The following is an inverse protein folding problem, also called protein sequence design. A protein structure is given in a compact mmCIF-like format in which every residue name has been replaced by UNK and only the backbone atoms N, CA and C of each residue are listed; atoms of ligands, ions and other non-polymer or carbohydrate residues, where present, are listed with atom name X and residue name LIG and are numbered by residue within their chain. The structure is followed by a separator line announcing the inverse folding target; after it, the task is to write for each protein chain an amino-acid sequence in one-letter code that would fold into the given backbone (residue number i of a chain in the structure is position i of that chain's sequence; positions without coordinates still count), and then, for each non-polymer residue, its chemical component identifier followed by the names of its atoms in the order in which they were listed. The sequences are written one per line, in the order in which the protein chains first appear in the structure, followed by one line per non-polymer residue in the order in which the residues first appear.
data_IF_705645138525
#
_entry.id   IF_705645138525
#
_cell.length_a   1.000
_cell.length_b   1.000
_cell.length_c   1.000
_cell.angle_alpha   90.00
_cell.angle_beta   90.00
_cell.angle_gamma   90.00
#
_symmetry.space_group_name_H-M   'P 1'
#
loop_
_entity.id
_entity.type
_entity.pdbx_description
1 polymer ?
#
# COMPACT_ATOMS: atom_id res chain seq x y z
N UNK A 1 11.73 -65.05 29.47
CA UNK A 1 11.70 -65.13 28.18
C UNK A 1 10.75 -63.99 27.14
N UNK A 2 11.81 -62.77 27.12
CA UNK A 2 11.54 -62.21 26.48
C UNK A 2 11.90 -62.22 24.95
N UNK A 3 10.06 -62.02 24.05
CA UNK A 3 10.19 -62.17 22.92
C UNK A 3 10.63 -61.26 22.32
N UNK A 4 11.53 -61.90 21.48
CA UNK A 4 12.45 -61.17 20.25
C UNK A 4 11.35 -60.80 18.94
N UNK A 5 10.40 -59.78 18.79
CA UNK A 5 10.22 -59.47 17.99
C UNK A 5 10.97 -59.29 16.65
N UNK A 6 10.43 -60.08 15.74
CA UNK A 6 11.48 -59.66 14.05
C UNK A 6 11.25 -58.82 13.34
N UNK A 7 11.88 -58.29 12.88
CA UNK A 7 12.04 -56.97 13.01
C UNK A 7 11.34 -56.72 11.17
N UNK A 8 11.87 -57.81 10.41
CA UNK A 8 11.56 -57.93 9.11
C UNK A 8 10.49 -58.28 9.09
N UNK A 9 9.29 -58.70 9.92
CA UNK A 9 7.85 -58.31 9.87
C UNK A 9 7.31 -57.37 10.19
N UNK A 10 7.96 -56.26 10.72
CA UNK A 10 7.32 -54.96 10.43
C UNK A 10 7.52 -53.75 9.60
N UNK A 11 8.21 -54.35 8.48
CA UNK A 11 8.24 -53.77 7.47
C UNK A 11 6.88 -53.84 6.35
N UNK A 12 6.74 -55.36 6.61
CA UNK A 12 5.56 -55.25 5.30
C UNK A 12 4.63 -54.71 5.69
N UNK A 13 4.03 -54.54 7.19
CA UNK A 13 2.87 -54.00 8.04
C UNK A 13 2.15 -52.47 8.07
N UNK A 14 3.36 -51.62 7.87
CA UNK A 14 3.42 -50.16 7.92
C UNK A 14 2.59 -49.59 6.53
N UNK A 15 1.25 -48.97 7.32
CA UNK A 15 0.44 -48.33 5.88
C UNK A 15 0.73 -47.08 5.57
N UNK A 16 1.30 -46.28 4.49
CA UNK A 16 1.06 -45.19 4.05
C UNK A 16 0.50 -43.99 5.49
N UNK A 17 -0.71 -44.60 5.89
CA UNK A 17 -1.47 -43.54 6.84
C UNK A 17 -0.63 -43.37 8.14
N UNK A 18 -0.27 -44.43 9.01
CA UNK A 18 0.17 -44.70 9.86
C UNK A 18 1.27 -43.95 9.90
N UNK A 19 2.30 -43.96 8.71
CA UNK A 19 3.72 -43.27 8.80
C UNK A 19 2.95 -41.67 8.63
N UNK A 20 2.28 -41.78 8.23
CA UNK A 20 2.08 -40.34 8.25
C UNK A 20 1.56 -39.51 9.47
N UNK A 21 0.83 -40.47 10.46
CA UNK A 21 0.27 -40.07 11.30
C UNK A 21 1.58 -39.93 13.02
N UNK A 22 2.66 -40.89 12.12
CA UNK A 22 3.56 -40.73 13.38
C UNK A 22 4.33 -40.13 13.16
N UNK A 23 4.54 -39.47 11.75
CA UNK A 23 5.52 -38.14 11.03
C UNK A 23 5.28 -37.16 11.37
N UNK A 24 3.91 -36.72 11.96
CA UNK A 24 3.22 -35.34 12.96
C UNK A 24 3.72 -34.67 14.07
N UNK A 25 4.85 -35.82 14.45
CA UNK A 25 5.55 -36.01 15.78
C UNK A 25 7.02 -35.61 15.79
N UNK A 26 7.50 -36.14 14.83
CA UNK A 26 9.54 -36.32 14.84
C UNK A 26 10.05 -36.73 13.44
N UNK A 27 11.05 -36.86 13.37
CA UNK A 27 11.90 -37.36 11.95
C UNK A 27 11.28 -38.71 11.93
N UNK A 28 10.89 -39.27 10.50
CA UNK A 28 10.93 -40.53 10.56
C UNK A 28 11.66 -41.51 10.29
N UNK A 29 12.20 -42.62 11.11
CA UNK A 29 13.44 -43.52 10.31
C UNK A 29 13.54 -43.68 9.51
N UNK A 30 14.89 -44.02 8.93
CA UNK A 30 15.28 -44.04 7.61
C UNK A 30 14.94 -45.22 6.84
N UNK A 31 14.52 -45.86 7.11
CA UNK A 31 13.76 -47.50 7.03
C UNK A 31 12.32 -47.09 6.33
N UNK A 32 11.53 -46.40 7.43
CA UNK A 32 9.86 -46.42 7.23
C UNK A 32 10.45 -45.17 6.21
N UNK A 33 11.07 -44.28 5.62
CA UNK A 33 11.25 -43.24 4.49
C UNK A 33 11.39 -44.29 3.11
N UNK A 34 12.59 -45.33 3.43
CA UNK A 34 12.78 -46.16 2.80
C UNK A 34 11.40 -46.94 1.77
N UNK A 35 10.51 -47.15 2.59
CA UNK A 35 9.57 -48.21 2.20
C UNK A 35 8.37 -47.47 2.02
N UNK A 36 7.85 -45.83 2.61
CA UNK A 36 7.44 -44.62 2.14
C UNK A 36 7.64 -44.27 0.67
N UNK A 37 9.03 -44.57 0.26
CA UNK A 37 9.17 -44.05 -1.09
C UNK A 37 8.86 -44.99 -1.74
N UNK A 38 9.23 -46.08 -1.28
CA UNK A 38 8.20 -47.70 -2.37
C UNK A 38 6.97 -47.19 -2.79
N UNK A 39 6.23 -47.52 -1.78
CA UNK A 39 4.64 -47.62 -1.83
C UNK A 39 3.94 -46.00 -2.30
N UNK A 40 5.18 -45.28 -2.26
CA UNK A 40 4.44 -43.90 -2.81
C UNK A 40 4.70 -43.68 -4.25
N UNK A 41 6.15 -44.29 -4.89
CA UNK A 41 6.27 -44.23 -6.36
C UNK A 41 5.09 -45.02 -7.31
N UNK A 42 4.05 -46.18 -6.32
CA UNK A 42 3.61 -46.99 -7.39
C UNK A 42 2.02 -45.94 -6.78
N UNK A 43 1.77 -45.02 -6.36
CA UNK A 43 0.59 -44.53 -6.23
C UNK A 43 0.30 -43.46 -7.92
N UNK A 44 -1.14 -43.35 -7.46
CA UNK A 44 -1.74 -42.42 -9.67
C UNK A 44 -1.31 -41.24 -8.70
N UNK A 45 -0.76 -40.03 -9.41
CA UNK A 45 -1.32 -39.00 -8.97
C UNK A 45 -2.36 -38.20 -8.99
N UNK A 46 -3.25 -37.54 -8.04
CA UNK A 46 -4.10 -37.36 -7.57
C UNK A 46 -4.72 -38.47 -6.35
N UNK A 47 -4.13 -39.45 -6.17
CA UNK A 47 -4.53 -40.38 -4.87
C UNK A 47 -4.83 -39.52 -3.61
N UNK A 48 -3.92 -38.74 -3.28
CA UNK A 48 -3.59 -38.23 -2.29
C UNK A 48 -4.18 -36.43 -2.30
N UNK A 49 -4.33 -35.78 -1.10
CA UNK A 49 -5.29 -34.01 -0.74
C UNK A 49 -3.85 -33.75 -1.74
N UNK A 50 -3.70 -32.33 -2.03
CA UNK A 50 -2.38 -31.55 -2.05
C UNK A 50 -1.41 -31.24 -0.89
N UNK A 51 -1.97 -31.01 0.12
CA UNK A 51 -1.31 -30.66 1.03
C UNK A 51 -0.65 -32.12 1.67
N UNK A 52 -1.60 -33.26 1.72
CA UNK A 52 -0.75 -34.55 1.87
C UNK A 52 0.80 -34.65 1.41
N UNK A 53 0.65 -34.41 0.19
CA UNK A 53 2.09 -34.48 -0.62
C UNK A 53 3.41 -33.56 -0.35
N UNK A 54 2.64 -32.45 0.52
CA UNK A 54 3.40 -31.35 1.22
C UNK A 54 4.48 -31.96 2.79
N UNK A 55 3.31 -33.29 3.28
CA UNK A 55 3.56 -33.31 4.50
C UNK A 55 4.64 -34.63 4.31
N UNK A 56 4.58 -35.52 2.77
CA UNK A 56 5.00 -36.53 2.93
C UNK A 56 6.83 -35.90 1.83
N UNK A 57 6.54 -35.14 1.47
CA UNK A 57 8.19 -34.37 0.82
C UNK A 57 8.99 -34.47 1.72
N UNK A 58 8.07 -33.33 2.67
CA UNK A 58 8.84 -32.67 4.09
C UNK A 58 9.93 -34.17 4.83
N UNK A 59 9.06 -35.12 4.43
CA UNK A 59 9.75 -35.87 5.46
C UNK A 59 10.98 -36.47 4.51
N UNK A 60 11.05 -36.77 3.40
CA UNK A 60 12.09 -37.43 2.27
C UNK A 60 13.31 -36.50 2.19
N UNK A 61 14.36 -37.30 2.52
CA UNK A 61 15.81 -36.36 1.85
C UNK A 61 15.86 -36.16 0.51
N UNK A 62 16.64 -35.40 0.34
CA UNK A 62 17.16 -34.70 -0.85
C UNK A 62 17.28 -36.37 -2.23
N UNK A 63 17.98 -37.27 -1.77
CA UNK A 63 18.69 -38.37 -2.35
C UNK A 63 16.69 -39.01 -2.91
N UNK A 64 15.72 -38.72 -1.52
CA UNK A 64 14.61 -40.15 -1.93
C UNK A 64 13.89 -38.75 -2.85
N UNK A 65 13.63 -37.94 -2.67
CA UNK A 65 13.21 -36.90 -3.52
C UNK A 65 13.47 -37.11 -4.58
N UNK A 66 15.00 -36.98 -5.21
CA UNK A 66 15.46 -37.62 -6.59
C UNK A 66 14.95 -38.88 -6.77
N UNK A 67 15.16 -39.94 -6.43
CA UNK A 67 14.74 -41.06 -6.80
C UNK A 67 13.22 -41.42 -7.02
N UNK A 68 12.58 -40.55 -6.15
CA UNK A 68 11.15 -40.68 -5.87
C UNK A 68 10.59 -39.76 -7.50
N UNK A 69 11.22 -38.66 -7.95
CA UNK A 69 11.31 -38.15 -8.86
C UNK A 69 11.75 -38.62 -10.67
N UNK A 70 12.18 -39.92 -10.38
CA UNK A 70 13.21 -40.46 -11.12
C UNK A 70 12.37 -41.76 -11.70
N UNK A 71 11.85 -41.88 -10.52
CA UNK A 71 10.85 -43.15 -10.40
C UNK A 71 9.61 -43.52 -11.05
N UNK A 72 8.67 -42.18 -10.70
CA UNK A 72 7.23 -41.52 -10.94
C UNK A 72 7.25 -40.29 -11.57
N UNK A 73 7.17 -40.51 -13.10
CA UNK A 73 7.76 -38.82 -13.98
C UNK A 73 6.92 -38.33 -13.62
N UNK A 74 5.27 -38.94 -13.20
CA UNK A 74 3.86 -37.79 -13.00
C UNK A 74 3.91 -37.00 -11.39
N UNK A 75 5.09 -37.58 -10.51
CA UNK A 75 5.39 -36.76 -9.74
C UNK A 75 6.47 -36.04 -9.63
N UNK A 76 7.46 -36.22 -11.05
CA UNK A 76 8.42 -35.43 -10.99
C UNK A 76 8.40 -33.59 -11.30
N UNK A 77 7.36 -33.55 -11.87
CA UNK A 77 6.96 -31.70 -11.84
C UNK A 77 6.51 -31.72 -10.29
N UNK A 78 6.01 -32.28 -9.54
CA UNK A 78 5.28 -31.66 -7.94
C UNK A 78 6.77 -32.01 -7.38
N UNK A 79 7.91 -32.85 -7.22
CA UNK A 79 8.72 -33.05 -6.40
C UNK A 79 9.89 -31.78 -7.04
N UNK A 80 10.11 -31.54 -8.44
CA UNK A 80 10.94 -30.70 -9.20
C UNK A 80 10.31 -29.15 -8.20
N UNK A 81 9.21 -29.35 -8.11
CA UNK A 81 8.74 -27.72 -7.45
C UNK A 81 8.79 -27.70 -6.30
N UNK A 82 8.86 -28.82 -5.17
CA UNK A 82 9.17 -29.13 -3.51
C UNK A 82 10.54 -28.55 -3.81
N UNK A 83 11.54 -29.22 -4.44
CA UNK A 83 13.35 -29.12 -4.74
C UNK A 83 13.93 -27.87 -4.42
N UNK A 84 12.73 -26.53 -5.34
CA UNK A 84 13.40 -25.14 -5.64
C UNK A 84 14.19 -25.13 -4.34
N UNK A 85 15.11 -25.42 -4.20
CA UNK A 85 16.44 -25.01 -3.23
C UNK A 85 16.46 -23.65 -3.26
N UNK A 86 16.35 -22.89 -1.70
CA UNK A 86 15.99 -21.08 -1.43
C UNK A 86 17.49 -20.88 -0.59
N UNK A 87 17.91 -20.37 -1.28
CA UNK A 87 19.69 -20.13 -0.53
C UNK A 87 19.54 -19.00 0.31
N UNK A 88 19.75 -18.96 1.77
CA UNK A 88 18.84 -18.37 2.96
C UNK A 88 20.26 -18.14 3.51
N UNK A 89 21.31 -16.93 3.56
CA UNK A 89 22.55 -16.41 4.32
C UNK A 89 21.90 -16.48 5.57
N UNK A 90 22.55 -16.53 7.15
CA UNK A 90 22.07 -16.04 8.30
C UNK A 90 22.77 -15.06 8.39
N UNK A 91 22.49 -14.46 9.85
CA UNK A 91 23.64 -13.24 10.74
C UNK A 91 24.57 -13.05 10.34
N UNK A 92 24.98 -14.40 10.21
CA UNK A 92 26.68 -15.06 10.44
C UNK A 92 27.15 -14.94 8.79
N UNK A 93 26.59 -14.82 7.83
CA UNK A 93 26.82 -15.02 6.59
C UNK A 93 27.08 -16.77 5.70
N UNK A 94 26.20 -17.24 6.50
CA UNK A 94 26.47 -18.71 6.63
C UNK A 94 25.24 -18.90 5.40
N UNK A 95 25.24 -19.87 3.84
CA UNK A 95 24.28 -19.59 3.46
C UNK A 95 23.74 -21.18 3.69
N UNK A 96 22.37 -21.00 4.31
CA UNK A 96 21.56 -22.41 4.76
C UNK A 96 20.69 -22.70 3.55
N UNK A 97 20.92 -23.84 2.86
CA UNK A 97 19.25 -24.65 2.18
C UNK A 97 18.12 -25.19 2.44
N UNK A 98 17.48 -24.35 2.52
CA UNK A 98 15.94 -24.90 2.48
C UNK A 98 14.83 -25.08 1.74
N UNK A 99 14.58 -26.23 1.34
CA UNK A 99 13.27 -26.47 0.67
C UNK A 99 12.30 -25.03 0.78
N UNK A 100 11.43 -25.22 -0.02
CA UNK A 100 9.98 -24.09 -0.14
C UNK A 100 9.59 -24.44 1.69
N UNK A 101 8.94 -25.70 1.76
CA UNK A 101 8.68 -26.36 3.02
C UNK A 101 9.55 -25.99 4.23
N UNK A 102 11.15 -25.85 4.40
CA UNK A 102 11.32 -26.01 5.42
C UNK A 102 11.73 -24.17 5.24
N UNK A 103 12.16 -23.59 4.66
CA UNK A 103 11.61 -21.94 4.36
C UNK A 103 10.63 -21.66 4.93
N UNK A 104 9.12 -22.05 4.77
CA UNK A 104 8.12 -21.68 5.39
C UNK A 104 7.88 -22.06 6.86
N UNK A 105 8.26 -23.23 7.08
CA UNK A 105 8.68 -23.50 9.19
C UNK A 105 9.36 -22.85 9.76
N UNK A 106 10.68 -21.94 8.63
CA UNK A 106 11.81 -21.48 9.46
C UNK A 106 11.75 -20.06 9.84
N UNK A 107 10.76 -19.44 8.76
CA UNK A 107 9.99 -18.29 9.02
C UNK A 107 9.07 -17.76 9.64
N UNK A 108 8.10 -19.26 10.09
CA UNK A 108 7.28 -19.40 11.07
C UNK A 108 7.93 -19.52 12.31
N UNK A 109 8.64 -19.91 12.57
CA UNK A 109 9.72 -20.35 13.79
C UNK A 109 10.68 -19.17 14.43
N UNK A 110 10.33 -17.92 13.31
CA UNK A 110 11.47 -16.45 13.19
C UNK A 110 12.87 -16.87 13.45
N UNK A 111 13.30 -17.57 12.89
CA UNK A 111 15.00 -18.06 12.84
C UNK A 111 15.51 -17.38 11.71
N UNK A 112 15.13 -16.95 10.74
CA UNK A 112 15.28 -16.36 9.91
C UNK A 112 14.59 -15.02 9.86
N UNK A 113 15.73 -13.54 9.91
CA UNK A 113 15.60 -12.49 9.76
C UNK A 113 15.82 -11.83 8.62
N UNK A 114 16.54 -12.00 7.01
CA UNK A 114 16.87 -12.02 6.36
C UNK A 114 16.89 -12.87 4.91
N UNK A 115 16.10 -12.67 3.74
CA UNK A 115 15.50 -13.24 2.62
C UNK A 115 15.77 -12.81 1.33
N UNK A 116 17.24 -13.25 1.54
CA UNK A 116 17.64 -12.85 -0.27
C UNK A 116 17.74 -13.72 -1.07
N UNK A 117 17.54 -13.92 -2.39
CA UNK A 117 18.09 -15.30 -3.37
C UNK A 117 18.61 -14.69 -4.45
N UNK A 118 19.68 -15.05 -5.07
CA UNK A 118 20.40 -14.25 -6.33
C UNK A 118 19.61 -15.04 -7.83
N UNK A 119 18.45 -16.06 -6.91
CA UNK A 119 17.76 -16.71 -8.49
C UNK A 119 16.05 -16.33 -7.96
N UNK A 120 15.43 -15.98 -9.26
CA UNK A 120 13.98 -15.56 -9.03
C UNK A 120 13.10 -17.24 -8.32
N UNK A 121 13.60 -16.93 -7.22
CA UNK A 121 12.17 -17.53 -6.79
C UNK A 121 10.71 -16.97 -6.26
N UNK A 122 9.80 -17.69 -7.14
CA UNK A 122 8.75 -17.59 -7.13
C UNK A 122 8.11 -18.29 -5.76
N UNK A 123 8.18 -17.51 -4.66
CA UNK A 123 7.53 -18.10 -3.12
C UNK A 123 6.02 -17.58 -3.42
N UNK A 124 5.60 -17.79 -4.55
CA UNK A 124 3.48 -17.92 -4.72
C UNK A 124 2.94 -18.40 -3.49
N UNK A 125 3.44 -19.14 -2.34
CA UNK A 125 2.77 -19.80 -1.25
C UNK A 125 3.41 -19.27 0.24
N UNK A 126 4.42 -18.86 0.75
CA UNK A 126 4.98 -18.24 1.46
C UNK A 126 3.79 -17.14 2.20
N UNK A 127 3.18 -17.76 3.21
CA UNK A 127 2.22 -16.89 4.00
C UNK A 127 3.04 -16.50 5.26
N UNK A 128 3.71 -15.36 5.89
CA UNK A 128 3.93 -15.16 7.18
C UNK A 128 2.40 -14.10 8.01
N UNK A 129 2.52 -14.68 9.37
CA UNK A 129 1.47 -14.53 9.74
C UNK A 129 0.01 -15.75 9.95
N UNK A 130 -0.12 -16.42 9.42
CA UNK A 130 -1.32 -17.43 9.86
C UNK A 130 -1.40 -18.52 10.79
N UNK A 131 -1.30 -18.05 12.27
CA UNK A 131 -2.02 -19.03 13.23
C UNK A 131 -0.74 -19.49 14.14
N UNK A 132 0.11 -18.00 14.47
CA UNK A 132 1.08 -18.41 15.83
C UNK A 132 -0.34 -18.27 16.91
N UNK A 133 -0.74 -19.41 17.54
CA UNK A 133 -1.02 -19.27 18.88
C UNK A 133 -0.01 -18.60 20.19
N UNK A 134 -0.44 -17.34 20.60
CA UNK A 134 0.59 -16.41 21.18
C UNK A 134 0.50 -14.87 20.88
N UNK A 135 0.16 -14.61 20.31
CA UNK A 135 0.58 -13.00 19.72
C UNK A 135 0.98 -12.73 20.21
N UNK A 136 2.79 -13.18 19.76
CA UNK A 136 3.68 -12.39 20.21
C UNK A 136 4.16 -11.88 19.01
N UNK A 137 4.77 -10.38 19.21
CA UNK A 137 5.52 -10.31 17.51
C UNK A 137 6.23 -10.75 16.63
N UNK A 138 5.94 -11.33 15.16
CA UNK A 138 7.16 -11.41 14.67
C UNK A 138 8.62 -10.92 14.96
N UNK A 139 9.90 -11.23 14.66
CA UNK A 139 10.76 -10.05 14.17
C UNK A 139 11.17 -9.78 12.78
N UNK A 140 11.26 -8.39 12.54
CA UNK A 140 11.46 -7.99 11.83
C UNK A 140 12.66 -8.80 10.61
N UNK A 141 11.58 -8.80 9.22
CA UNK A 141 12.59 -9.10 8.09
C UNK A 141 12.44 -8.48 7.31
N UNK A 142 13.74 -8.87 6.59
CA UNK A 142 14.21 -8.27 5.44
C UNK A 142 14.44 -8.72 3.65
N UNK A 143 13.46 -8.66 2.92
CA UNK A 143 13.65 -9.50 1.78
C UNK A 143 14.67 -8.24 0.46
N UNK A 144 14.92 -9.34 -0.37
CA UNK A 144 16.40 -8.74 -1.02
C UNK A 144 16.26 -9.27 -2.54
N UNK A 145 16.62 -8.99 -3.82
CA UNK A 145 17.08 -9.23 -4.75
C UNK A 145 16.04 -10.43 -5.67
N UNK A 146 14.79 -9.45 -5.47
CA UNK A 146 13.97 -10.24 -6.51
C UNK A 146 12.84 -11.37 -5.68
N UNK A 147 13.40 -11.84 -4.57
CA UNK A 147 12.38 -12.06 -4.05
C UNK A 147 10.79 -11.71 -3.82
N UNK A 148 10.21 -12.83 -4.34
CA UNK A 148 8.45 -12.68 -4.31
C UNK A 148 7.65 -13.53 -3.08
N UNK A 149 6.70 -12.25 -2.46
CA UNK A 149 6.48 -13.19 -1.10
C UNK A 149 4.83 -13.16 -1.83
N UNK A 150 4.59 -13.59 -1.89
CA UNK A 150 2.96 -13.59 -1.70
C UNK A 150 1.82 -13.00 -0.93
N UNK A 151 2.25 -13.55 0.48
CA UNK A 151 0.92 -12.83 1.44
C UNK A 151 2.18 -12.49 3.04
N UNK A 152 1.71 -10.99 2.98
CA UNK A 152 2.36 -10.94 4.51
C UNK A 152 0.76 -10.65 5.26
N UNK A 153 0.82 -11.10 7.00
CA UNK A 153 -0.34 -11.14 7.58
C UNK A 153 0.07 -10.79 9.15
N UNK A 154 1.13 -10.71 9.52
CA UNK A 154 1.41 -10.40 10.71
C UNK A 154 3.57 -9.69 10.43
N UNK A 155 3.41 -8.94 11.57
CA UNK A 155 5.07 -8.70 11.59
C UNK A 155 5.87 -6.85 10.89
N UNK A 156 6.99 -6.77 11.06
CA UNK A 156 7.44 -5.73 10.51
C UNK A 156 8.34 -6.65 9.53
N UNK A 157 7.89 -5.66 8.21
CA UNK A 157 9.13 -6.17 6.66
C UNK A 157 9.34 -4.94 6.41
N UNK A 158 10.56 -5.19 5.43
CA UNK A 158 11.33 -4.40 4.67
C UNK A 158 11.46 -5.12 3.31
N UNK A 159 11.46 -4.22 2.35
CA UNK A 159 11.04 -4.67 1.11
C UNK A 159 12.38 -3.97 0.22
N UNK A 160 13.17 -4.85 -0.19
CA UNK A 160 14.39 -4.05 -0.40
C UNK A 160 14.94 -4.49 -1.86
N UNK A 161 15.74 -3.85 -2.78
CA UNK A 161 16.19 -4.30 -4.06
C UNK A 161 15.60 -4.99 -5.11
N UNK A 162 14.38 -4.96 -5.31
CA UNK A 162 13.40 -5.45 -6.52
C UNK A 162 12.78 -6.91 -5.99
N UNK A 163 13.13 -7.02 -4.51
CA UNK A 163 12.12 -7.62 -4.09
C UNK A 163 10.62 -7.20 -3.96
N UNK A 164 9.45 -8.42 -4.20
CA UNK A 164 8.06 -8.16 -4.40
C UNK A 164 7.06 -8.32 -3.18
N UNK A 165 6.49 -7.74 -2.83
CA UNK A 165 5.16 -8.22 -1.52
C UNK A 165 3.52 -8.35 -2.79
N UNK A 166 3.22 -9.17 -3.11
CA UNK A 166 2.16 -9.50 -3.85
C UNK A 166 0.65 -8.70 -3.06
N UNK A 167 0.84 -9.27 -1.80
CA UNK A 167 -0.49 -8.94 -0.89
C UNK A 167 -0.15 -8.42 1.00
N UNK A 168 -0.39 -7.90 1.20
CA UNK A 168 -0.27 -7.17 3.27
C UNK A 168 -1.39 -7.11 3.56
N UNK A 169 -1.85 -7.93 4.39
CA UNK A 169 -3.04 -8.47 5.35
C UNK A 169 -2.66 -8.32 6.68
N UNK A 170 -3.16 -7.15 7.30
CA UNK A 170 -3.21 -7.56 8.91
C UNK A 170 -2.97 -6.16 9.51
N UNK A 171 -3.66 -5.80 10.49
CA UNK A 171 -3.36 -4.31 11.16
C UNK A 171 -2.19 -4.21 12.44
N UNK A 172 -1.87 -5.28 12.73
CA UNK A 172 0.01 -5.51 12.82
C UNK A 172 1.07 -5.41 12.00
N UNK A 173 0.57 -5.48 10.74
CA UNK A 173 1.64 -5.65 9.57
C UNK A 173 2.65 -4.49 9.82
N UNK A 174 4.11 -3.80 9.40
CA UNK A 174 4.44 -3.14 9.36
C UNK A 174 5.35 -2.81 8.04
N UNK A 175 5.37 -2.42 6.94
CA UNK A 175 5.82 -2.56 5.69
C UNK A 175 7.11 -1.64 5.46
N UNK A 176 8.18 -1.36 5.70
CA UNK A 176 9.07 -0.97 4.71
C UNK A 176 9.97 -0.40 3.65
N UNK A 177 9.16 -0.19 2.40
CA UNK A 177 9.27 -0.09 0.71
C UNK A 177 10.48 0.59 0.25
N UNK A 178 11.98 0.38 0.40
CA UNK A 178 12.81 1.06 0.24
C UNK A 178 13.00 0.59 -1.27
N UNK A 179 14.34 1.51 -2.37
CA UNK A 179 15.51 1.23 -3.30
C UNK A 179 14.89 0.27 -4.11
N UNK A 180 13.72 0.20 -4.78
CA UNK A 180 13.17 -0.65 -5.89
C UNK A 180 12.47 -2.20 -5.66
N UNK A 181 11.95 -1.80 -4.01
CA UNK A 181 11.04 -2.76 -3.62
C UNK A 181 9.57 -2.67 -3.58
N UNK A 182 8.88 -3.36 -4.07
CA UNK A 182 7.63 -2.89 -5.11
C UNK A 182 6.66 -3.65 -3.69
N UNK A 183 5.20 -3.21 -3.34
CA UNK A 183 4.00 -4.02 -2.90
C UNK A 183 2.88 -3.67 -3.68
N UNK A 184 2.60 -4.95 -4.05
CA UNK A 184 1.35 -4.86 -5.26
C UNK A 184 -0.41 -4.07 -4.35
N UNK A 185 -0.61 -4.50 -3.25
CA UNK A 185 -1.57 -4.54 -2.78
C UNK A 185 -1.88 -4.32 -1.29
N UNK A 186 -1.81 -3.90 -0.51
CA UNK A 186 -2.29 -2.95 0.84
C UNK A 186 -3.84 -3.08 1.50
N UNK A 187 -3.97 -4.13 2.07
CA UNK A 187 -5.41 -4.16 2.95
C UNK A 187 -5.30 -3.79 3.99
N UNK A 188 -4.45 -3.47 4.95
CA UNK A 188 -4.41 -2.91 6.18
C UNK A 188 -2.95 -2.98 6.79
N UNK A 189 -3.02 -2.67 8.11
CA UNK A 189 -2.04 -1.99 8.30
C UNK A 189 -0.81 -0.80 8.21
N UNK A 190 0.42 -0.75 8.87
CA UNK A 190 1.33 0.53 8.26
C UNK A 190 2.68 0.06 7.15
N UNK A 191 2.60 1.25 6.39
CA UNK A 191 3.37 1.03 5.29
C UNK A 191 4.02 2.60 5.36
N UNK A 192 5.04 2.57 5.44
CA UNK A 192 6.33 3.74 4.90
C UNK A 192 6.93 2.76 3.68
N UNK A 193 6.81 4.49 2.30
CA UNK A 193 7.13 4.04 0.98
C UNK A 193 8.06 4.80 1.12
N UNK A 194 9.73 4.49 0.75
CA UNK A 194 10.58 5.59 0.44
C UNK A 194 11.52 5.11 -0.87
N UNK A 195 12.57 6.04 -0.92
CA UNK A 195 13.27 6.33 -2.11
C UNK A 195 13.02 5.08 -3.07
N UNK A 196 12.79 5.31 -4.35
CA UNK A 196 12.37 3.82 -5.39
C UNK A 196 11.66 2.80 -4.80
N UNK A 197 11.07 3.00 -3.88
CA UNK A 197 9.90 1.63 -2.91
C UNK A 197 8.81 2.07 -4.11
N UNK A 198 7.69 1.02 -4.40
CA UNK A 198 6.14 1.41 -5.18
C UNK A 198 5.67 0.40 -4.39
N UNK A 199 3.68 1.06 -4.70
CA UNK A 199 2.98 0.21 -3.62
C UNK A 199 1.97 0.61 -4.94
N UNK A 200 1.53 -0.27 -5.00
CA UNK A 200 0.25 -0.33 -6.24
C UNK A 200 -1.72 0.40 -5.57
N UNK A 201 -1.35 -0.58 -5.11
CA UNK A 201 -2.79 0.12 -4.39
C UNK A 201 -2.95 -0.32 -2.74
N UNK A 202 -3.55 0.64 -2.00
CA UNK A 202 -3.35 0.78 -0.59
C UNK A 202 -5.22 0.45 -0.39
N UNK A 203 -5.50 -0.03 0.50
CA UNK A 203 -6.80 0.04 1.30
C UNK A 203 -6.52 0.03 2.88
N UNK A 204 -7.57 0.85 3.30
CA UNK A 204 -7.08 1.30 4.77
C UNK A 204 -5.60 1.14 5.61
N UNK A 205 -5.47 1.62 6.68
CA UNK A 205 -4.30 0.99 7.26
C UNK A 205 -4.03 2.39 7.53
N UNK A 206 -2.76 2.77 7.84
CA UNK A 206 -1.62 3.78 7.20
C UNK A 206 -0.95 4.24 6.75
N UNK A 207 -0.58 4.84 5.53
CA UNK A 207 0.18 5.02 4.26
C UNK A 207 0.58 6.00 4.31
N UNK A 208 2.66 6.00 4.70
CA UNK A 208 3.44 6.65 4.75
C UNK A 208 4.04 7.16 3.39
N UNK A 209 4.64 7.64 2.43
CA UNK A 209 4.88 8.18 1.38
C UNK A 209 6.04 9.16 1.80
N UNK A 210 7.05 8.91 1.49
CA UNK A 210 8.38 9.59 1.64
C UNK A 210 9.42 9.97 0.39
N UNK A 211 10.21 10.60 0.49
CA UNK A 211 10.91 11.11 -0.75
C UNK A 211 11.11 9.99 -1.73
N UNK A 212 10.85 10.11 -2.84
CA UNK A 212 11.14 9.05 -3.99
C UNK A 212 10.18 7.82 -3.64
N UNK A 213 9.40 7.94 -2.96
CA UNK A 213 8.30 6.89 -2.70
C UNK A 213 7.28 7.35 -3.65
N UNK A 214 6.60 6.20 -4.24
CA UNK A 214 5.07 6.51 -4.96
C UNK A 214 3.88 5.34 -4.61
N UNK A 215 2.82 5.65 -4.51
CA UNK A 215 1.36 4.94 -4.22
C UNK A 215 0.90 5.50 -5.68
N UNK A 216 0.60 4.49 -5.84
CA UNK A 216 -0.13 4.57 -7.55
C UNK A 216 -1.96 4.44 -6.76
N UNK A 217 -2.86 3.82 -5.96
CA UNK A 217 -4.13 4.10 -5.11
C UNK A 217 -4.15 3.98 -3.90
N UNK A 218 -4.39 4.93 -3.29
CA UNK A 218 -5.22 4.80 -2.10
C UNK A 218 -6.62 4.61 -1.78
N UNK A 219 -7.23 4.20 -1.07
CA UNK A 219 -8.47 3.72 -1.36
C UNK A 219 -9.23 3.64 0.25
N UNK A 220 -10.43 4.27 0.52
CA UNK A 220 -11.55 3.86 1.65
C UNK A 220 -10.48 4.69 2.75
N UNK A 221 -10.93 4.26 3.88
CA UNK A 221 -10.66 4.68 5.33
C UNK A 221 -9.20 4.96 5.62
N UNK A 222 -7.77 4.55 4.77
CA UNK A 222 -6.57 4.80 5.06
C UNK A 222 -5.96 6.02 5.50
N UNK A 223 -5.40 6.29 6.59
CA UNK A 223 -4.80 7.30 6.40
C UNK A 223 -3.31 7.84 5.77
N UNK A 224 -3.28 8.87 4.74
CA UNK A 224 -2.38 8.70 4.12
C UNK A 224 -1.56 10.10 4.27
N UNK A 225 -0.34 10.09 4.70
CA UNK A 225 0.72 11.14 4.28
C UNK A 225 1.71 10.90 3.27
N UNK A 226 1.64 12.26 2.84
CA UNK A 226 2.46 12.54 1.65
C UNK A 226 3.27 13.49 2.37
N UNK A 227 5.19 12.97 2.55
CA UNK A 227 6.15 13.96 2.32
C UNK A 227 6.83 14.17 1.09
N UNK A 228 7.66 15.06 1.79
CA UNK A 228 8.75 16.05 0.59
C UNK A 228 9.38 15.09 -0.39
N UNK A 229 8.98 14.83 -1.56
CA UNK A 229 9.40 14.07 -2.59
C UNK A 229 8.56 12.82 -3.22
N UNK A 230 7.82 12.66 -1.92
CA UNK A 230 6.58 11.68 -2.01
C UNK A 230 5.30 12.14 -3.18
N UNK A 231 5.27 10.84 -3.62
CA UNK A 231 4.06 10.83 -4.91
C UNK A 231 2.70 9.93 -4.55
N UNK A 232 1.51 10.22 -4.80
CA UNK A 232 0.75 9.30 -4.78
C UNK A 232 -0.55 9.81 -6.41
N UNK A 233 -0.75 8.62 -6.88
CA UNK A 233 -1.22 8.81 -8.56
C UNK A 233 -2.90 9.48 -8.16
N UNK A 234 -3.53 8.90 -7.01
CA UNK A 234 -4.88 8.59 -6.77
C UNK A 234 -5.56 8.18 -5.66
N UNK A 235 -6.00 8.87 -4.76
CA UNK A 235 -6.98 8.84 -3.55
C UNK A 235 -8.25 8.96 -4.01
N UNK A 236 -9.16 7.64 -3.34
CA UNK A 236 -10.56 7.71 -3.36
C UNK A 236 -10.68 7.56 -2.04
N UNK A 237 -11.96 8.48 -1.57
CA UNK A 237 -12.24 8.76 -0.27
C UNK A 237 -11.76 8.62 0.70
N UNK A 238 -11.47 8.47 2.26
CA UNK A 238 -10.36 8.19 3.14
C UNK A 238 -9.97 9.74 3.34
N UNK A 239 -8.84 9.74 4.41
CA UNK A 239 -8.26 10.96 5.12
C UNK A 239 -6.87 10.96 4.49
N UNK A 240 -6.49 12.07 4.06
CA UNK A 240 -4.95 12.12 3.79
C UNK A 240 -4.49 13.87 4.28
N UNK A 241 -2.80 13.55 4.23
CA UNK A 241 -2.76 14.89 4.71
C UNK A 241 -1.18 15.01 3.22
N UNK A 242 -1.05 15.80 2.75
CA UNK A 242 -0.01 16.32 1.76
C UNK A 242 0.96 17.20 2.36
N UNK A 243 1.77 17.28 2.87
CA UNK A 243 3.19 18.18 3.45
C UNK A 243 3.79 18.87 2.01
N UNK A 244 4.94 19.44 2.49
CA UNK A 244 5.69 20.26 1.45
C UNK A 244 6.65 19.33 1.05
N UNK A 245 6.52 19.96 -0.51
CA UNK A 245 6.68 19.38 -1.72
C UNK A 245 6.05 17.69 -2.12
N UNK A 246 5.18 17.37 -1.20
CA UNK A 246 4.06 16.18 -1.71
C UNK A 246 3.65 16.72 -3.09
N UNK A 247 3.20 15.61 -3.62
CA UNK A 247 2.38 15.37 -4.96
C UNK A 247 1.56 14.48 -4.90
N UNK A 248 -0.27 14.92 -5.38
CA UNK A 248 -1.01 13.59 -5.51
C UNK A 248 -1.70 14.15 -6.84
N UNK A 249 -1.82 13.27 -7.58
CA UNK A 249 -2.53 13.51 -8.96
C UNK A 249 -3.59 13.91 -8.95
N UNK A 250 -4.10 12.65 -8.31
CA UNK A 250 -6.17 13.40 -8.36
C UNK A 250 -6.85 12.60 -7.35
N UNK A 251 -7.94 13.49 -6.53
CA UNK A 251 -8.20 13.71 -5.53
C UNK A 251 -9.81 13.42 -5.44
N UNK A 252 -10.45 11.99 -5.55
CA UNK A 252 -11.68 11.56 -5.40
C UNK A 252 -12.30 11.52 -4.41
N UNK A 253 -13.22 12.15 -3.54
CA UNK A 253 -13.90 12.26 -2.43
C UNK A 253 -12.86 12.33 -1.70
N UNK A 254 -13.39 12.10 0.15
CA UNK A 254 -12.72 11.93 1.32
C UNK A 254 -12.49 13.43 1.96
N UNK A 255 -11.95 13.67 2.74
CA UNK A 255 -10.90 14.63 3.95
C UNK A 255 -9.54 14.74 3.31
N UNK A 256 -8.96 16.13 2.64
CA UNK A 256 -7.96 16.03 2.30
C UNK A 256 -7.05 17.51 2.87
N UNK A 257 -5.85 17.15 3.48
CA UNK A 257 -5.06 18.55 4.30
C UNK A 257 -4.00 18.89 3.19
N UNK A 258 -3.81 20.08 2.69
CA UNK A 258 -2.83 20.26 1.62
C UNK A 258 -1.61 21.14 2.59
N UNK A 259 -0.55 20.89 3.02
CA UNK A 259 0.24 21.86 3.83
C UNK A 259 1.55 21.94 3.05
N UNK A 260 1.54 23.23 2.19
CA UNK A 260 2.73 23.37 0.90
C UNK A 260 3.03 22.27 -0.29
N UNK A 261 1.91 21.30 -0.41
CA UNK A 261 2.18 20.44 -0.92
C UNK A 261 1.28 20.52 -2.33
N UNK A 262 1.25 19.90 -3.62
CA UNK A 262 0.67 20.20 -5.04
C UNK A 262 -0.50 19.07 -4.76
N UNK A 263 -2.09 19.70 -5.29
CA UNK A 263 -2.47 18.61 -5.70
C UNK A 263 -2.88 18.92 -7.53
N UNK A 264 -3.05 17.94 -7.81
CA UNK A 264 -3.03 18.11 -9.60
C UNK A 264 -4.80 18.21 -9.72
N UNK A 265 -5.57 17.69 -9.30
CA UNK A 265 -7.34 17.26 -9.35
C UNK A 265 -7.91 17.13 -8.08
N UNK A 266 -9.00 17.44 -8.05
CA UNK A 266 -9.88 16.92 -6.73
C UNK A 266 -11.07 17.64 -7.44
N UNK A 267 -11.95 16.20 -7.06
CA UNK A 267 -13.32 15.90 -7.66
C UNK A 267 -14.17 15.28 -6.12
N UNK A 268 -14.80 16.72 -5.73
CA UNK A 268 -15.91 16.20 -4.70
C UNK A 268 -15.00 16.10 -2.84
N UNK A 269 -15.69 16.08 -2.19
CA UNK A 269 -15.03 15.80 -1.20
C UNK A 269 -14.96 17.03 -0.27
N UNK A 270 -13.86 17.03 1.32
CA UNK A 270 -13.59 18.12 1.89
C UNK A 270 -12.19 18.36 1.85
N UNK A 271 -11.41 19.86 1.07
CA UNK A 271 -10.17 19.81 0.98
C UNK A 271 -9.77 21.07 1.84
N UNK A 272 -8.86 21.22 2.09
CA UNK A 272 -8.15 22.38 3.53
C UNK A 272 -6.72 22.61 2.80
N UNK A 273 -6.41 24.03 2.05
CA UNK A 273 -5.33 24.51 1.30
C UNK A 273 -4.62 25.41 2.17
N UNK A 274 -3.34 24.55 2.23
CA UNK A 274 -2.10 25.56 2.44
C UNK A 274 -1.00 25.60 1.37
N UNK A 275 -1.45 24.93 0.54
CA UNK A 275 -0.64 24.65 -0.70
C UNK A 275 -1.63 25.20 -1.94
N UNK A 276 -1.17 23.97 -3.13
CA UNK A 276 -1.11 24.48 -4.17
C UNK A 276 -2.47 23.21 -4.60
N UNK A 277 -3.41 23.88 -5.43
CA UNK A 277 -4.75 22.69 -6.13
C UNK A 277 -4.66 23.51 -7.42
N UNK A 278 -4.38 22.61 -8.66
CA UNK A 278 -4.58 22.75 -9.74
C UNK A 278 -5.92 22.97 -10.24
N UNK A 279 -6.98 21.98 -10.23
CA UNK A 279 -7.62 21.77 -10.12
C UNK A 279 -9.30 21.29 -9.01
N UNK A 280 -10.39 22.16 -9.14
CA UNK A 280 -11.67 21.48 -8.00
C UNK A 280 -12.75 21.24 -9.26
N UNK A 281 -13.36 20.37 -8.83
CA UNK A 281 -15.15 19.93 -9.30
C UNK A 281 -15.38 19.54 -7.94
N UNK A 282 -16.36 20.00 -7.50
CA UNK A 282 -17.22 20.31 -6.68
C UNK A 282 -16.32 20.07 -5.04
N UNK A 283 -17.44 19.46 -4.52
CA UNK A 283 -17.03 18.90 -2.82
C UNK A 283 -16.79 20.42 -2.25
N UNK A 284 -16.36 20.45 -0.67
CA UNK A 284 -15.98 21.92 0.08
C UNK A 284 -14.96 22.48 0.13
N UNK A 285 -14.17 23.37 -0.35
CA UNK A 285 -13.04 23.64 -0.46
C UNK A 285 -12.58 24.58 0.53
N UNK A 286 -11.24 24.58 1.73
CA UNK A 286 -11.22 25.18 2.57
C UNK A 286 -9.68 26.05 2.03
N UNK A 287 -9.75 27.33 1.06
CA UNK A 287 -8.39 28.06 1.18
C UNK A 287 -7.63 28.74 2.03
N UNK A 288 -6.95 28.34 3.06
CA UNK A 288 -6.48 29.05 4.34
C UNK A 288 -5.31 30.00 4.14
N UNK A 289 -5.71 31.32 4.73
CA UNK A 289 -4.24 32.07 4.91
C UNK A 289 -3.55 31.83 5.24
N UNK A 290 -2.25 32.69 4.70
CA UNK A 290 -1.02 32.43 5.22
C UNK A 290 -0.50 32.51 6.86
N UNK A 291 -0.29 31.32 7.56
CA UNK A 291 0.04 31.72 9.20
C UNK A 291 1.67 31.44 9.78
N UNK A 292 2.15 32.44 9.47
CA UNK A 292 3.79 32.65 9.98
C UNK A 292 4.77 32.24 8.42
N UNK A 293 5.02 30.64 8.41
CA UNK A 293 6.03 30.32 7.86
C UNK A 293 5.59 29.89 6.64
N UNK A 294 3.82 29.29 6.29
CA UNK A 294 3.45 28.42 5.96
C UNK A 294 2.57 28.82 4.62
N UNK A 295 2.81 28.85 3.33
CA UNK A 295 2.51 29.72 1.85
C UNK A 295 0.78 29.38 2.12
N UNK A 296 -0.03 30.90 1.48
CA UNK A 296 -1.37 30.72 1.16
C UNK A 296 -1.63 29.48 0.26
N UNK A 297 -2.55 29.50 0.68
CA UNK A 297 -3.48 28.20 0.16
C UNK A 297 -3.86 28.86 -1.35
N UNK A 298 -3.94 28.26 -2.58
CA UNK A 298 -3.97 28.70 -3.89
C UNK A 298 -4.56 27.45 -4.23
N UNK A 299 -5.74 28.07 -5.38
CA UNK A 299 -6.61 27.34 -6.32
C UNK A 299 -6.52 27.25 -7.54
N UNK A 300 -6.05 27.17 -8.55
CA UNK A 300 -5.66 27.91 -10.06
C UNK A 300 -7.45 27.74 -10.63
N UNK A 301 -7.95 26.83 -10.83
CA UNK A 301 -9.31 26.42 -11.56
C UNK A 301 -10.38 25.62 -10.63
N UNK A 302 -11.44 26.20 -10.23
CA UNK A 302 -13.23 25.58 -9.55
C UNK A 302 -14.07 25.42 -10.57
N UNK A 303 -14.67 24.36 -10.40
CA UNK A 303 -15.57 24.32 -11.31
C UNK A 303 -16.75 23.49 -10.63
N UNK A 304 -17.90 24.36 -9.79
CA UNK A 304 -18.53 24.00 -8.88
C UNK A 304 -18.47 23.60 -7.25
N UNK A 305 -18.84 23.07 -6.38
CA UNK A 305 -18.92 23.24 -5.02
C UNK A 305 -19.20 24.36 -3.78
N UNK A 306 -18.55 24.04 -3.08
CA UNK A 306 -18.04 25.00 -2.12
C UNK A 306 -17.07 26.00 -1.83
N UNK A 307 -16.49 26.93 -1.85
CA UNK A 307 -14.97 27.65 -1.74
C UNK A 307 -15.21 28.75 -0.65
N UNK A 308 -14.62 28.25 0.43
CA UNK A 308 -14.61 28.92 1.65
C UNK A 308 -13.25 29.74 1.69
N UNK A 309 -13.44 30.96 1.33
CA UNK A 309 -11.05 31.50 1.42
C UNK A 309 -11.02 32.57 2.20
N UNK A 310 -9.70 31.95 3.57
CA UNK A 310 -9.52 33.06 4.32
C UNK A 310 -8.78 34.32 3.79
N UNK A 311 -8.24 35.20 4.13
CA UNK A 311 -7.35 36.18 3.96
C UNK A 311 -6.40 35.97 2.98
N UNK A 312 -6.03 36.71 2.10
CA UNK A 312 -4.59 36.67 1.18
C UNK A 312 -4.83 35.36 0.41
N UNK A 313 -5.88 34.32 0.31
CA UNK A 313 -5.88 33.50 -0.35
C UNK A 313 -5.98 33.72 -2.02
N UNK A 314 -5.65 32.91 -2.75
CA UNK A 314 -5.45 33.02 -4.44
C UNK A 314 -6.47 32.31 -5.06
N UNK A 315 -7.66 32.42 -5.65
CA UNK A 315 -8.38 31.27 -6.30
C UNK A 315 -8.94 31.99 -7.82
N UNK A 316 -8.17 31.60 -8.43
CA UNK A 316 -8.08 31.62 -10.14
C UNK A 316 -9.40 30.45 -11.08
N UNK A 317 -10.00 31.34 -12.14
CA UNK A 317 -10.70 30.51 -13.09
C UNK A 317 -11.83 29.84 -12.35
N UNK A 318 -13.01 30.61 -11.58
CA UNK A 318 -14.22 30.14 -11.17
C UNK A 318 -15.52 29.78 -12.28
N UNK A 319 -15.61 28.56 -12.46
CA UNK A 319 -17.04 28.51 -13.28
C UNK A 319 -17.85 27.91 -12.37
N UNK A 320 -19.03 28.07 -11.71
CA UNK A 320 -20.58 27.89 -10.79
C UNK A 320 -19.96 27.43 -9.44
N UNK A 321 -21.18 27.40 -8.74
CA UNK A 321 -21.14 27.01 -7.35
C UNK A 321 -20.84 28.23 -6.56
N UNK A 322 -21.11 28.05 -5.08
CA UNK A 322 -20.75 28.88 -3.84
C UNK A 322 -19.52 29.66 -3.53
N UNK A 323 -19.22 30.41 -3.15
CA UNK A 323 -18.06 31.51 -2.41
C UNK A 323 -18.13 32.14 -1.26
N UNK A 324 -17.52 31.77 -0.68
CA UNK A 324 -17.88 32.30 0.84
C UNK A 324 -16.08 32.61 0.57
N UNK A 325 -15.92 34.18 0.83
CA UNK A 325 -14.94 34.87 0.99
C UNK A 325 -14.64 35.93 2.52
N UNK A 326 -13.90 35.71 3.50
CA UNK A 326 -13.10 36.12 4.49
C UNK A 326 -12.20 37.69 4.53
N UNK A 327 -11.68 37.06 2.74
CA UNK A 327 -10.83 38.08 2.34
C UNK A 327 -10.00 37.73 1.19
N UNK A 328 -8.90 38.26 1.04
CA UNK A 328 -7.96 37.82 -0.64
C UNK A 328 -8.44 38.21 -2.06
N UNK A 329 -7.46 37.67 -3.20
CA UNK A 329 -7.72 38.06 -4.47
C UNK A 329 -8.56 37.41 -4.88
N UNK A 330 -9.85 37.53 -6.15
CA UNK A 330 -10.24 36.15 -7.02
C UNK A 330 -10.89 36.53 -8.41
N UNK A 331 -10.31 35.78 -9.07
CA UNK A 331 -11.03 35.92 -10.71
C UNK A 331 -12.17 35.13 -11.02
N UNK A 332 -13.49 35.80 -11.43
CA UNK A 332 -14.21 35.62 -11.45
C UNK A 332 -14.95 34.90 -13.02
N UNK A 333 -15.66 33.62 -13.13
CA UNK A 333 -15.79 33.39 -14.44
C UNK A 333 -17.30 33.47 -14.20
N UNK A 334 -18.33 33.24 -15.45
CA UNK A 334 -19.26 33.04 -15.89
C UNK A 334 -20.18 32.66 -14.70
N UNK A 335 -21.68 32.51 -14.27
CA UNK A 335 -22.66 31.56 -13.42
C UNK A 335 -21.87 31.31 -11.72
N UNK A 336 -21.08 32.59 -11.51
CA UNK A 336 -21.04 31.95 -10.04
C UNK A 336 -21.21 32.80 -8.90
N UNK A 337 -22.18 32.45 -7.46
CA UNK A 337 -22.44 33.22 -6.91
C UNK A 337 -21.55 33.28 -5.72
N UNK A 338 -21.41 35.08 -5.07
CA UNK A 338 -20.66 35.05 -4.24
C UNK A 338 -21.32 35.78 -3.04
N UNK A 339 -21.39 34.80 -1.97
CA UNK A 339 -21.55 35.17 -0.64
C UNK A 339 -20.60 36.28 0.09
N UNK A 340 -20.31 37.57 0.45
CA UNK A 340 -19.51 38.11 1.30
C UNK A 340 -20.13 38.01 2.67
N UNK A 341 -19.17 37.83 3.74
CA UNK A 341 -19.56 37.68 5.21
C UNK A 341 -19.28 39.50 6.00
N UNK A 342 -19.65 39.58 6.84
CA UNK A 342 -19.99 40.74 7.04
C UNK A 342 -18.96 41.49 7.84
N UNK A 343 -17.90 40.58 8.81
CA UNK A 343 -17.27 40.63 9.98
C UNK A 343 -15.77 41.72 9.41
N UNK A 344 -15.60 41.86 8.10
CA UNK A 344 -14.00 42.30 7.79
C UNK A 344 -13.99 43.76 7.26
N UNK A 345 -13.40 44.92 7.50
CA UNK A 345 -13.23 46.06 6.54
C UNK A 345 -11.91 45.71 5.55
N UNK A 346 -12.45 44.50 4.65
CA UNK A 346 -11.02 44.61 3.72
C UNK A 346 -11.27 44.91 2.15
N UNK A 347 -10.27 45.09 1.36
CA UNK A 347 -10.74 45.57 0.05
C UNK A 347 -10.17 44.38 -0.74
N UNK A 348 -11.34 43.63 -1.46
CA UNK A 348 -11.71 42.83 -2.16
C UNK A 348 -11.40 43.57 -3.80
N UNK A 349 -10.56 42.42 -4.94
CA UNK A 349 -9.98 42.86 -6.12
C UNK A 349 -11.04 41.42 -6.81
N UNK A 350 -11.63 42.02 -7.58
CA UNK A 350 -12.74 40.82 -8.44
C UNK A 350 -12.26 41.22 -9.54
N UNK A 351 -11.20 40.70 -10.40
CA UNK A 351 -11.27 40.37 -11.76
C UNK A 351 -12.37 39.53 -12.43
N UNK A 352 -13.21 40.72 -13.75
CA UNK A 352 -13.76 39.67 -14.55
C UNK A 352 -12.95 39.34 -15.26
N UNK A 353 -13.28 37.73 -16.03
CA UNK A 353 -12.85 37.24 -17.43
C UNK A 353 -13.20 37.88 -18.41
N UNK A 354 -12.85 38.80 -19.34
CA UNK A 354 -12.97 39.59 -20.06
C UNK A 354 -14.47 39.53 -21.00
N UNK A 355 -14.47 37.63 -21.62
CA UNK A 355 -14.94 37.14 -22.50
C UNK A 355 -16.37 36.50 -21.69
N UNK A 356 -16.36 36.76 -20.49
CA UNK A 356 -17.54 36.28 -19.39
C UNK A 356 -18.90 37.01 -19.22
N UNK A 357 -20.44 36.28 -18.96
CA UNK A 357 -21.82 36.80 -19.12
C UNK A 357 -21.37 37.10 -17.57
N UNK A 358 -22.42 38.83 -17.80
CA UNK A 358 -22.50 39.93 -16.47
C UNK A 358 -22.64 38.64 -15.32
N UNK A 359 -21.64 39.59 -14.39
CA UNK A 359 -21.65 39.02 -12.79
C UNK A 359 -22.47 39.10 -11.88
N UNK A 360 -22.91 38.57 -11.23
CA UNK A 360 -24.76 38.37 -10.93
C UNK A 360 -24.64 38.26 -8.71
N UNK A 361 -24.34 39.35 -8.58
CA UNK A 361 -23.79 39.57 -6.83
C UNK A 361 -25.11 39.85 -6.56
N UNK A 362 -25.46 38.73 -5.69
CA UNK A 362 -26.96 38.43 -4.77
C UNK A 362 -27.01 39.15 -3.66
N UNK A 363 -26.12 40.03 -3.23
CA UNK A 363 -26.43 40.80 -2.11
C UNK A 363 -25.19 41.79 -1.59
N UNK A 364 -25.12 42.46 -0.60
CA UNK A 364 -24.33 43.64 -0.12
C UNK A 364 -24.47 43.64 1.41
N UNK A 365 -23.61 43.60 2.20
CA UNK A 365 -23.91 43.92 3.70
C UNK A 365 -22.45 44.10 4.12
N UNK A 366 -22.54 45.37 3.99
CA UNK A 366 -20.88 46.29 4.30
C UNK A 366 -20.38 47.47 3.34
N UNK A 367 -19.59 48.22 3.92
CA UNK A 367 -18.77 49.32 3.75
C UNK A 367 -17.57 49.82 2.98
N UNK A 368 -17.76 48.90 2.04
CA UNK A 368 -15.99 49.56 1.10
C UNK A 368 -15.64 48.25 0.22
N UNK A 369 -16.22 48.43 -1.11
CA UNK A 369 -15.54 47.38 -1.97
C UNK A 369 -14.67 47.91 -3.35
N UNK A 370 -14.24 47.76 -4.43
CA UNK A 370 -13.44 47.97 -5.17
C UNK A 370 -13.89 47.05 -6.27
N UNK A 371 -14.44 47.20 -7.63
CA UNK A 371 -14.51 46.28 -8.75
C UNK A 371 -13.64 47.05 -9.47
N UNK A 372 -12.43 46.13 -10.11
CA UNK A 372 -11.38 46.65 -10.85
C UNK A 372 -11.70 45.62 -12.26
N UNK A 373 -11.57 45.94 -13.26
CA UNK A 373 -11.37 45.22 -14.74
C UNK A 373 -10.05 44.05 -14.67
N UNK A 374 -10.53 43.68 -15.81
CA UNK A 374 -9.35 42.67 -15.73
C UNK A 374 -8.08 43.42 -16.59
N UNK A 375 -8.31 44.60 -16.94
CA UNK A 375 -7.17 45.50 -17.32
C UNK A 375 -6.93 47.01 -16.50
N UNK A 376 -6.86 46.63 -15.03
CA UNK A 376 -7.17 47.59 -13.63
C UNK A 376 -7.97 48.55 -13.86
N UNK A 377 -9.00 48.48 -14.73
CA UNK A 377 -9.79 49.92 -14.46
C UNK A 377 -10.51 49.74 -13.46
N UNK A 378 -11.13 50.70 -12.89
CA UNK A 378 -12.51 50.95 -11.97
C UNK A 378 -13.59 50.85 -12.19
N UNK A 379 -14.21 49.65 -12.27
CA UNK A 379 -15.66 49.59 -12.88
C UNK A 379 -16.77 50.29 -12.23
N UNK A 380 -16.67 50.68 -11.03
CA UNK A 380 -17.55 52.03 -10.89
C UNK A 380 -16.98 52.63 -9.29
N UNK A 381 -17.67 53.75 -8.85
CA UNK A 381 -17.66 54.43 -7.71
C UNK A 381 -19.38 54.15 -6.85
N UNK A 382 -19.03 54.16 -5.93
CA UNK A 382 -20.56 54.01 -5.02
C UNK A 382 -20.87 54.90 -5.37
N UNK A 383 -22.60 55.19 -5.56
CA UNK A 383 -23.82 55.95 -5.44
C UNK A 383 -24.00 56.77 -3.74
N UNK A 384 -23.95 57.86 -2.81
CA UNK A 384 -23.94 57.95 -1.41
C UNK A 384 -24.96 57.62 -1.29
#
# INVERSE_FOLDING_TARGET
MESTENPEAREDSVTVNEAVTEAVGGELPQEVAAVMTRQIADMPVGSLPKDMWSVIFSNLSQGELGRLADTNPQLHQQVNAYRSEVLVPDAHGVVHIYTNAQLALALRDSTITRLGVHLPVDVNQLALGEGRPGGGALPAMELFAGVVLATAADGELRVMEGARITTVNGATVTVTVNQGGIVDTVADGRVSVYIGGKVGTASGGEILVYDGGEVATVNGDALGLVYDGGSVNTVKDGTMSVETGGRVATVEGGTIEIKGGTVDKVTGGEVEVWGTVNLVEGGNVYVQPTDGDAPSGRVKKVIGGTVNMGVDSVVGGVAGGTFVVAGGSMILGPGVELTVEEDNNLAYTLGADPDSAPLKVLGFVGTGFELISAEGKRLYPPPL
#
